data_IF_342758580005
#
_entry.id   IF_342758580005
#
_cell.length_a   1.000
_cell.length_b   1.000
_cell.length_c   1.000
_cell.angle_alpha   90.00
_cell.angle_beta   90.00
_cell.angle_gamma   90.00
#
_symmetry.space_group_name_H-M   'P 1'
#
loop_
_entity.id
_entity.type
_entity.pdbx_description
1 polymer ?
#
# COMPACT_ATOMS: atom_id res chain seq x y z
N UNK A 1 -4.52 -16.12 6.35
CA UNK A 1 -4.06 -15.85 7.58
C UNK A 1 -2.88 -15.55 7.57
N UNK A 2 -3.05 -13.73 7.45
CA UNK A 2 -1.70 -13.27 7.07
C UNK A 2 -0.98 -13.26 8.53
N UNK A 3 0.63 -13.43 8.48
CA UNK A 3 1.39 -13.28 9.21
C UNK A 3 1.40 -11.73 9.96
N UNK A 4 1.69 -11.60 11.10
CA UNK A 4 1.90 -9.97 11.64
C UNK A 4 3.33 -9.99 11.36
N UNK A 5 3.58 -9.19 10.13
CA UNK A 5 4.95 -8.62 9.64
C UNK A 5 5.45 -7.26 10.56
N UNK A 6 6.46 -6.43 10.51
CA UNK A 6 7.26 -5.38 11.22
C UNK A 6 6.31 -4.95 11.51
N UNK A 7 6.12 -4.19 12.85
CA UNK A 7 5.40 -3.15 13.50
C UNK A 7 4.75 -2.87 12.82
N UNK A 8 3.41 -2.35 12.71
CA UNK A 8 2.52 -1.16 12.06
C UNK A 8 2.74 -1.60 10.15
N UNK A 9 3.30 -2.43 9.53
CA UNK A 9 3.38 -3.01 8.29
C UNK A 9 1.88 -3.78 8.22
N UNK A 10 1.22 -2.59 6.99
CA UNK A 10 -0.24 -3.27 6.62
C UNK A 10 0.00 -4.90 5.62
N UNK A 11 -1.21 -5.48 6.15
CA UNK A 11 -0.53 -7.32 5.30
C UNK A 11 -0.64 -6.70 3.91
N UNK A 12 0.02 -7.42 3.03
CA UNK A 12 0.15 -7.28 1.36
C UNK A 12 -1.03 -7.70 0.79
N UNK A 13 -2.22 -8.59 1.53
CA UNK A 13 -3.89 -8.70 1.32
C UNK A 13 -4.91 -7.70 0.91
N UNK A 14 -4.13 -6.49 1.55
CA UNK A 14 -4.84 -5.36 1.51
C UNK A 14 -4.78 -4.97 0.09
N UNK A 15 -3.89 -4.50 -0.49
CA UNK A 15 -3.96 -4.28 -1.92
C UNK A 15 -4.55 -4.68 -2.47
N UNK A 16 -4.35 -6.22 -2.69
CA UNK A 16 -4.72 -7.28 -3.56
C UNK A 16 -6.20 -7.09 -3.50
N UNK A 17 -6.83 -7.06 -2.51
CA UNK A 17 -8.42 -6.84 -1.92
C UNK A 17 -8.99 -5.92 -2.93
N UNK A 18 -7.99 -4.15 -2.75
CA UNK A 18 -8.31 -3.12 -3.40
C UNK A 18 -7.96 -2.82 -5.04
N UNK A 19 -7.16 -3.49 -5.88
CA UNK A 19 -7.60 -3.97 -6.77
C UNK A 19 -8.35 -4.67 -7.39
N UNK A 20 -8.52 -5.64 -6.54
CA UNK A 20 -9.76 -6.25 -6.85
C UNK A 20 -11.13 -6.08 -7.36
N UNK A 21 -11.54 -5.23 -6.16
CA UNK A 21 -12.58 -4.23 -5.89
C UNK A 21 -12.77 -3.15 -6.94
N UNK A 22 -11.39 -2.61 -7.23
CA UNK A 22 -11.02 -1.32 -8.05
C UNK A 22 -10.58 -1.43 -9.40
N UNK A 23 -10.62 -2.52 -10.42
CA UNK A 23 -9.54 -2.37 -11.53
C UNK A 23 -9.40 -1.01 -12.04
N UNK A 24 -8.55 -1.26 -12.63
CA UNK A 24 -7.32 -0.04 -13.60
C UNK A 24 -8.17 1.27 -13.11
N UNK A 25 -7.83 1.56 -11.55
CA UNK A 25 -7.25 2.84 -10.99
C UNK A 25 -6.51 3.26 -10.89
N UNK A 26 -6.22 4.71 -10.38
CA UNK A 26 -5.03 5.14 -9.76
C UNK A 26 -5.18 5.05 -8.56
N UNK A 27 -4.14 4.88 -7.14
CA UNK A 27 -4.71 4.63 -6.22
C UNK A 27 -2.97 4.89 -5.40
N UNK A 28 -3.81 6.00 -4.36
CA UNK A 28 -2.86 6.35 -3.41
C UNK A 28 -2.68 6.10 -1.97
N UNK A 29 -1.79 5.49 -1.42
CA UNK A 29 -1.51 5.57 -0.03
C UNK A 29 -0.56 6.84 0.46
N UNK A 30 -1.68 7.15 1.47
CA UNK A 30 -1.29 8.38 2.86
C UNK A 30 -0.28 7.50 3.70
N UNK A 31 0.31 8.34 3.80
CA UNK A 31 1.67 8.17 5.48
C UNK A 31 2.37 6.79 4.96
N UNK A 32 2.45 6.26 3.73
CA UNK A 32 3.33 5.37 2.63
C UNK A 32 4.82 5.67 3.57
N UNK A 33 5.51 4.56 3.95
CA UNK A 33 6.54 4.21 4.44
C UNK A 33 7.69 3.42 3.38
N UNK A 34 7.00 3.06 2.11
CA UNK A 34 7.98 2.38 0.94
C UNK A 34 6.62 2.96 -0.24
N UNK A 35 7.27 2.92 -1.24
CA UNK A 35 6.88 3.28 -2.80
C UNK A 35 6.83 1.41 -2.76
N UNK A 36 4.88 1.38 -3.71
CA UNK A 36 4.70 0.43 -4.51
C UNK A 36 4.13 0.66 -5.61
N UNK A 37 4.64 -0.59 -7.02
CA UNK A 37 4.41 -0.24 -8.29
C UNK A 37 3.02 -0.31 -8.67
N UNK A 38 2.25 0.55 -9.25
CA UNK A 38 1.14 1.13 -9.70
C UNK A 38 0.24 1.94 -8.05
N UNK A 39 0.86 2.18 -7.29
CA UNK A 39 0.48 3.15 -6.25
C UNK A 39 0.95 4.41 -6.22
N UNK A 40 0.45 5.50 -6.17
CA UNK A 40 1.17 6.50 -5.82
C UNK A 40 1.37 7.22 -4.23
N UNK A 41 2.82 6.76 -3.73
CA UNK A 41 3.22 7.07 -2.05
C UNK A 41 3.19 8.62 -1.89
N UNK A 42 2.55 8.72 -0.49
CA UNK A 42 2.62 9.78 0.08
C UNK A 42 2.50 9.29 1.10
N UNK A 43 3.66 10.45 2.07
CA UNK A 43 4.61 10.22 3.50
C UNK A 43 5.56 11.17 3.34
N UNK A 44 5.87 11.48 4.51
CA UNK A 44 7.09 11.37 4.87
C UNK A 44 8.38 10.47 5.24
N UNK A 45 7.87 9.81 4.96
CA UNK A 45 8.97 8.72 5.25
C UNK A 45 9.63 8.19 3.78
N UNK A 46 8.63 8.60 2.97
CA UNK A 46 8.84 7.75 1.44
C UNK A 46 9.90 9.28 0.40
N UNK A 47 10.83 8.94 0.04
CA UNK A 47 11.81 9.92 -0.38
C UNK A 47 10.84 10.37 -1.84
N UNK A 48 10.95 11.56 -2.03
CA UNK A 48 9.95 12.57 -2.64
C UNK A 48 10.86 12.95 -4.49
#
# INVERSE_FOLDING_TARGET
YSPVNKHSKKPDEVYEIIETLYPNRQYLELFARNEREGWKAWGDEVDS
#
